data_IF_013735245327
#
_entry.id   IF_013735245327
#
_cell.length_a   1.000
_cell.length_b   1.000
_cell.length_c   1.000
_cell.angle_alpha   90.00
_cell.angle_beta   90.00
_cell.angle_gamma   90.00
#
_symmetry.space_group_name_H-M   'P 1'
#
loop_
_entity.id
_entity.type
_entity.pdbx_description
1 polymer ?
#
# COMPACT_ATOMS: atom_id res chain seq x y z
N UNK A 1 -20.65 5.67 63.13
CA UNK A 1 -20.84 6.40 61.92
C UNK A 1 -19.64 6.20 60.03
N UNK A 2 -20.21 5.67 59.73
CA UNK A 2 -19.83 5.42 58.87
C UNK A 2 -18.29 6.01 58.16
N UNK A 3 -17.51 5.40 57.47
CA UNK A 3 -17.09 5.63 55.90
C UNK A 3 -15.56 4.57 55.89
N UNK A 4 -16.37 3.74 54.85
CA UNK A 4 -15.44 2.81 54.01
C UNK A 4 -14.93 3.87 52.91
N UNK A 5 -13.73 3.53 53.09
CA UNK A 5 -12.90 3.68 51.65
C UNK A 5 -12.71 2.54 50.97
N UNK A 6 -13.51 2.39 50.11
CA UNK A 6 -12.81 1.22 49.00
C UNK A 6 -11.20 1.91 48.56
N UNK A 7 -10.62 0.81 48.86
CA UNK A 7 -8.54 0.47 47.65
C UNK A 7 -9.32 0.66 46.69
N UNK A 8 -9.07 1.30 45.75
CA UNK A 8 -9.10 1.43 44.24
C UNK A 8 -8.03 0.97 44.02
N UNK A 9 -8.27 -0.73 43.58
CA UNK A 9 -7.07 -1.82 42.87
C UNK A 9 -7.33 -0.85 40.96
N UNK A 10 -6.22 -0.24 41.42
CA UNK A 10 -5.49 0.44 39.53
C UNK A 10 -4.34 -0.86 38.95
N UNK A 11 -5.49 -1.63 39.03
CA UNK A 11 -4.78 -2.72 38.13
C UNK A 11 -4.44 -2.00 36.69
N UNK A 12 -2.92 -1.43 36.57
CA UNK A 12 -2.77 -0.82 34.85
C UNK A 12 -1.96 -2.19 34.45
N UNK A 13 -3.16 -2.50 33.91
CA UNK A 13 -2.64 -3.46 33.22
C UNK A 13 -2.46 -3.05 31.41
N UNK A 14 -1.42 -3.26 31.42
CA UNK A 14 -0.50 -2.32 29.95
C UNK A 14 -0.74 -3.57 29.05
N UNK A 15 -2.14 -3.50 28.39
CA UNK A 15 -2.19 -4.48 27.26
C UNK A 15 -1.06 -4.34 26.31
N UNK A 16 0.45 -4.89 26.68
CA UNK A 16 1.05 -4.95 25.23
C UNK A 16 0.06 -5.42 24.60
N UNK A 17 -0.46 -4.91 23.00
CA UNK A 17 -0.98 -5.90 21.82
C UNK A 17 -0.39 -6.68 21.22
N UNK A 18 -0.53 -7.78 21.18
CA UNK A 18 0.26 -9.11 20.48
C UNK A 18 1.16 -8.37 19.29
N UNK A 19 2.40 -8.32 19.30
CA UNK A 19 3.08 -7.39 18.10
C UNK A 19 2.39 -9.16 16.89
N UNK A 20 2.28 -8.44 15.43
CA UNK A 20 1.68 -9.38 14.62
C UNK A 20 2.83 -9.91 13.99
N UNK A 21 2.55 -11.43 13.66
CA UNK A 21 3.16 -12.28 13.54
C UNK A 21 4.26 -12.21 12.23
N UNK A 22 5.40 -12.07 13.09
CA UNK A 22 6.59 -11.87 11.59
C UNK A 22 6.73 -13.14 10.76
N UNK A 23 7.00 -13.23 9.58
CA UNK A 23 6.81 -13.47 8.07
C UNK A 23 8.24 -14.68 8.42
N UNK A 24 7.28 -16.29 8.44
CA UNK A 24 8.39 -17.08 8.60
C UNK A 24 8.36 -17.48 6.95
N UNK A 25 9.31 -17.80 6.60
CA UNK A 25 10.14 -18.36 5.02
C UNK A 25 9.55 -19.55 4.74
N UNK A 26 9.24 -20.14 3.64
CA UNK A 26 9.35 -21.82 4.18
C UNK A 26 10.21 -22.56 3.75
N UNK A 27 10.98 -23.37 4.67
CA UNK A 27 12.21 -24.01 4.99
C UNK A 27 12.54 -24.86 3.68
N UNK A 28 12.12 -24.90 2.46
CA UNK A 28 12.42 -25.62 1.47
C UNK A 28 12.73 -23.84 0.23
N UNK A 29 12.42 -23.09 0.78
CA UNK A 29 12.86 -22.07 -0.04
C UNK A 29 11.15 -21.75 -0.91
N UNK A 30 10.37 -22.36 -1.04
CA UNK A 30 9.20 -22.96 -1.95
C UNK A 30 7.84 -22.30 -2.08
N UNK A 31 7.88 -21.88 -2.91
CA UNK A 31 6.80 -20.35 -2.90
C UNK A 31 5.56 -21.49 -3.27
N UNK A 32 4.47 -21.10 -2.49
CA UNK A 32 3.11 -21.85 -2.81
C UNK A 32 2.19 -21.30 -3.85
N UNK A 33 1.01 -21.66 -4.12
CA UNK A 33 0.09 -21.07 -5.06
C UNK A 33 -0.51 -19.83 -4.31
N UNK A 34 -0.85 -20.37 -2.78
CA UNK A 34 -1.39 -19.40 -2.01
C UNK A 34 -0.69 -17.81 -2.02
N UNK A 35 0.81 -18.40 -1.75
CA UNK A 35 1.63 -16.93 -1.69
C UNK A 35 1.52 -16.25 -2.83
N UNK A 36 1.47 -16.55 -4.12
CA UNK A 36 2.26 -16.49 -5.25
C UNK A 36 0.66 -15.56 -5.66
N UNK A 37 -0.67 -16.24 -5.44
CA UNK A 37 -2.08 -15.43 -5.29
C UNK A 37 -1.74 -13.89 -4.67
N UNK A 38 -1.54 -14.28 -3.32
CA UNK A 38 -1.37 -13.41 -2.56
C UNK A 38 -0.35 -11.99 -2.82
N UNK A 39 0.77 -12.29 -3.55
CA UNK A 39 1.83 -11.60 -4.21
C UNK A 39 1.20 -10.99 -5.40
N UNK A 40 0.67 -11.71 -6.14
CA UNK A 40 0.12 -11.06 -7.69
C UNK A 40 -1.22 -10.29 -7.54
N UNK A 41 -2.02 -10.08 -6.68
CA UNK A 41 -2.58 -8.99 -5.42
C UNK A 41 -2.23 -7.93 -5.45
N UNK A 42 -0.89 -8.13 -4.24
CA UNK A 42 0.07 -7.27 -3.62
C UNK A 42 0.42 -6.19 -4.69
N UNK A 43 1.11 -7.03 -6.02
CA UNK A 43 1.51 -6.39 -6.97
C UNK A 43 0.33 -5.00 -7.97
N UNK A 44 -0.53 -6.05 -8.16
CA UNK A 44 -1.59 -5.02 -8.60
C UNK A 44 -1.90 -3.80 -8.29
N UNK A 45 -2.26 -4.17 -6.36
CA UNK A 45 -2.34 -2.95 -5.28
C UNK A 45 -1.50 -1.99 -5.32
N UNK A 46 -0.28 -2.23 -5.39
CA UNK A 46 0.78 -1.68 -5.48
C UNK A 46 0.74 -0.68 -6.67
N UNK A 47 0.82 -1.47 -7.82
CA UNK A 47 0.48 -0.49 -9.26
C UNK A 47 -0.46 0.93 -9.48
N UNK A 48 -1.18 0.61 -8.61
CA UNK A 48 -2.83 1.51 -8.22
C UNK A 48 -1.98 2.49 -7.11
N UNK A 49 -1.62 1.86 -6.02
CA UNK A 49 -0.85 3.02 -5.50
C UNK A 49 0.30 3.98 -6.27
N UNK A 50 1.01 3.28 -6.80
CA UNK A 50 2.06 4.40 -7.74
C UNK A 50 1.14 5.22 -8.58
N UNK A 51 0.46 4.70 -9.60
CA UNK A 51 -0.46 5.58 -10.42
C UNK A 51 -1.18 6.85 -9.52
N UNK A 52 -1.97 6.65 -8.37
CA UNK A 52 -2.15 7.87 -7.54
C UNK A 52 -1.06 8.28 -6.51
N UNK A 53 0.20 7.87 -6.25
CA UNK A 53 1.20 8.67 -6.01
C UNK A 53 2.04 9.73 -6.87
N UNK A 54 1.90 9.43 -8.38
CA UNK A 54 2.23 9.99 -9.26
C UNK A 54 0.82 11.11 -9.67
N UNK A 55 -0.31 11.30 -9.10
CA UNK A 55 -1.25 12.09 -9.50
C UNK A 55 -1.25 13.08 -8.35
N UNK A 56 -0.73 12.73 -7.23
CA UNK A 56 -0.58 13.63 -6.11
C UNK A 56 0.08 14.46 -6.40
N UNK A 57 1.66 13.81 -6.76
CA UNK A 57 3.31 14.51 -6.89
C UNK A 57 2.93 15.40 -8.36
N UNK A 58 2.20 15.24 -8.85
CA UNK A 58 1.72 16.18 -10.06
C UNK A 58 0.96 17.52 -9.93
N UNK A 59 0.19 16.95 -8.83
CA UNK A 59 -0.83 18.18 -8.23
C UNK A 59 -0.12 18.88 -7.57
N UNK A 60 0.59 18.33 -6.51
CA UNK A 60 1.51 19.45 -6.20
C UNK A 60 2.37 20.50 -6.97
N UNK A 61 3.23 20.00 -8.01
CA UNK A 61 4.14 20.18 -8.53
C UNK A 61 3.14 21.63 -9.47
N UNK A 62 1.91 20.97 -9.84
CA UNK A 62 1.28 22.20 -10.55
C UNK A 62 0.65 23.64 -9.49
N UNK A 63 0.46 22.91 -8.32
CA UNK A 63 0.15 24.31 -7.01
C UNK A 63 1.35 25.02 -6.74
N UNK A 64 2.46 24.46 -6.86
CA UNK A 64 3.77 25.06 -5.99
C UNK A 64 4.88 25.24 -7.63
N UNK A 65 4.40 25.37 -9.04
CA UNK A 65 4.95 25.55 -9.96
C UNK A 65 5.83 26.83 -10.09
N UNK A 66 5.53 28.02 -9.57
CA UNK A 66 6.45 28.84 -9.22
C UNK A 66 7.49 28.95 -8.13
N UNK A 67 7.26 28.43 -7.54
CA UNK A 67 8.48 28.18 -6.15
C UNK A 67 9.05 27.18 -6.30
N UNK A 68 9.17 26.34 -6.83
CA UNK A 68 9.92 24.81 -7.06
C UNK A 68 9.94 24.48 -8.71
N UNK A 69 11.25 24.23 -8.96
CA UNK A 69 11.71 23.67 -9.52
C UNK A 69 11.17 22.09 -10.55
N UNK A 70 11.09 22.09 -11.10
CA UNK A 70 10.77 20.34 -12.21
C UNK A 70 11.19 19.55 -11.18
N UNK A 71 12.56 19.40 -10.73
CA UNK A 71 13.24 18.44 -10.13
C UNK A 71 12.89 18.21 -8.84
N UNK A 72 12.40 19.47 -8.33
CA UNK A 72 12.02 19.64 -6.42
C UNK A 72 13.02 19.48 -6.12
N UNK A 73 14.06 20.66 -6.23
CA UNK A 73 15.46 20.07 -5.27
C UNK A 73 15.17 20.72 -4.30
N UNK A 74 14.63 22.23 -3.93
CA UNK A 74 13.84 22.93 -3.00
C UNK A 74 13.40 21.96 -1.72
N UNK A 75 12.51 20.90 -2.16
CA UNK A 75 12.28 20.09 -0.85
C UNK A 75 13.32 19.32 0.24
N UNK A 76 14.70 19.63 -0.27
CA UNK A 76 16.16 18.87 0.60
C UNK A 76 16.38 20.22 1.06
N UNK A 77 16.16 21.64 0.59
CA UNK A 77 16.28 22.89 1.62
C UNK A 77 15.43 23.37 2.37
N UNK A 78 16.04 22.85 3.89
CA UNK A 78 15.72 23.19 4.67
C UNK A 78 15.19 25.18 5.19
N UNK A 79 16.61 25.39 4.70
CA UNK A 79 15.90 27.09 4.72
C UNK A 79 14.91 27.85 3.87
N UNK A 80 14.78 26.88 2.95
CA UNK A 80 13.12 27.07 1.96
C UNK A 80 12.33 26.67 2.31
N UNK A 81 12.24 25.49 2.83
CA UNK A 81 11.00 24.93 3.55
C UNK A 81 10.53 25.85 5.47
N UNK A 82 12.00 26.13 5.98
CA UNK A 82 11.24 27.17 6.73
C UNK A 82 10.55 29.06 6.30
N UNK A 83 10.78 28.94 5.02
CA UNK A 83 10.38 29.87 4.30
C UNK A 83 8.93 29.92 3.93
N UNK A 84 8.72 28.63 3.61
CA UNK A 84 7.78 28.32 2.66
C UNK A 84 7.25 27.12 3.81
N UNK A 85 6.78 27.23 5.01
CA UNK A 85 5.97 25.91 5.76
C UNK A 85 4.76 25.38 4.77
N UNK A 86 3.75 26.02 4.22
CA UNK A 86 2.55 25.43 3.83
C UNK A 86 3.22 24.58 2.10
N UNK A 87 4.66 24.54 2.03
CA UNK A 87 5.07 23.65 0.81
C UNK A 87 5.34 22.70 1.81
N UNK A 88 6.47 22.45 3.10
CA UNK A 88 6.83 21.67 3.76
C UNK A 88 5.33 20.66 4.45
N UNK A 89 4.44 21.02 4.62
CA UNK A 89 3.41 20.71 5.45
C UNK A 89 2.36 19.85 4.11
N UNK A 90 2.15 20.24 2.94
CA UNK A 90 1.64 19.91 1.97
C UNK A 90 2.39 18.42 1.48
N UNK A 91 4.00 18.58 1.35
CA UNK A 91 4.75 17.71 1.17
C UNK A 91 4.42 16.44 1.70
N UNK A 92 4.79 16.81 3.26
CA UNK A 92 4.78 15.78 4.40
C UNK A 92 3.27 14.89 4.45
N UNK A 93 2.21 15.75 4.09
CA UNK A 93 1.16 15.20 3.74
C UNK A 93 0.92 14.03 2.25
N UNK A 94 1.23 14.80 1.87
CA UNK A 94 1.55 13.53 0.72
C UNK A 94 2.41 12.01 0.94
N UNK A 95 3.58 12.26 1.60
CA UNK A 95 4.67 11.36 2.15
C UNK A 95 3.76 10.51 3.27
N UNK A 96 3.09 10.93 3.80
CA UNK A 96 2.34 10.21 4.70
C UNK A 96 1.08 9.37 4.04
N UNK A 97 0.17 10.14 3.36
CA UNK A 97 -1.05 9.69 2.29
C UNK A 97 -0.13 8.31 1.22
N UNK A 98 1.07 8.65 1.15
CA UNK A 98 2.38 7.71 0.02
C UNK A 98 2.34 6.25 0.81
N UNK A 99 2.70 6.16 2.50
CA UNK A 99 3.15 5.24 3.32
C UNK A 99 1.57 4.38 3.78
N UNK A 100 0.65 5.16 3.81
CA UNK A 100 -0.90 4.60 4.17
C UNK A 100 -1.42 4.13 3.44
N UNK A 101 -1.45 4.51 1.87
CA UNK A 101 -1.97 3.82 0.28
C UNK A 101 -1.27 2.58 0.44
N UNK A 102 0.31 2.27 0.39
CA UNK A 102 1.06 1.20 0.30
C UNK A 102 1.01 0.27 1.30
N UNK A 103 1.14 0.51 2.79
CA UNK A 103 0.15 -0.55 3.32
C UNK A 103 -1.23 -0.86 3.27
N UNK A 104 -1.84 -0.08 2.89
CA UNK A 104 -3.32 -0.56 2.82
C UNK A 104 -3.25 -1.27 1.18
N UNK A 105 -2.63 -1.56 0.28
CA UNK A 105 -2.22 -2.31 -0.93
C UNK A 105 -1.70 -3.87 -0.10
N UNK A 106 -0.54 -3.75 0.99
CA UNK A 106 -0.36 -5.30 1.07
C UNK A 106 -1.65 -5.38 2.08
N UNK A 107 -2.30 -5.07 2.91
CA UNK A 107 -3.12 -5.38 3.61
C UNK A 107 -4.32 -5.87 2.96
N UNK A 108 -4.56 -5.83 1.72
CA UNK A 108 -6.00 -5.70 0.86
C UNK A 108 -5.63 -7.21 0.26
N UNK A 109 -4.10 -7.04 0.17
CA UNK A 109 -3.79 -8.64 -0.46
C UNK A 109 -3.57 -9.44 0.36
N UNK A 110 -4.08 -9.31 1.69
CA UNK A 110 -3.44 -10.56 3.00
C UNK A 110 -1.87 -10.59 3.26
N UNK A 111 -0.82 -9.87 2.87
CA UNK A 111 0.40 -10.29 2.24
C UNK A 111 0.82 -9.18 3.63
N UNK A 112 1.31 -9.54 3.69
CA UNK A 112 3.42 -8.66 4.71
C UNK A 112 4.38 -7.91 3.60
N UNK A 113 4.93 -6.83 3.75
CA UNK A 113 6.08 -6.06 2.77
C UNK A 113 7.16 -6.80 3.25
N UNK A 114 7.06 -8.11 4.55
CA UNK A 114 8.29 -8.74 4.15
C UNK A 114 8.16 -10.04 3.42
N UNK A 115 6.94 -10.72 3.76
CA UNK A 115 6.10 -11.76 2.73
C UNK A 115 6.70 -11.12 1.22
N UNK A 116 6.15 -10.63 0.88
CA UNK A 116 5.86 -9.79 -0.46
C UNK A 116 8.02 -9.39 -1.32
N UNK A 117 8.70 -8.97 -0.54
CA UNK A 117 9.45 -8.82 -0.73
C UNK A 117 10.61 -10.01 -0.99
N UNK A 118 10.32 -11.12 0.52
CA UNK A 118 10.87 -12.59 0.24
C UNK A 118 10.16 -13.23 -1.21
N UNK A 119 8.89 -12.92 -1.31
CA UNK A 119 8.24 -13.79 -2.67
C UNK A 119 9.25 -13.17 -4.00
N UNK A 120 9.67 -11.88 -4.08
CA UNK A 120 10.42 -11.27 -5.01
C UNK A 120 11.57 -11.65 -5.38
N UNK A 121 12.02 -12.21 -4.13
CA UNK A 121 13.89 -12.49 -4.47
C UNK A 121 13.98 -13.77 -4.60
N UNK A 122 12.62 -14.54 -3.76
CA UNK A 122 12.45 -16.05 -4.04
C UNK A 122 12.22 -16.30 -5.95
N UNK A 123 11.54 -16.28 -6.63
CA UNK A 123 10.70 -16.11 -7.73
C UNK A 123 12.10 -15.90 -8.88
N UNK A 124 13.05 -15.71 -8.46
CA UNK A 124 14.47 -15.48 -9.39
C UNK A 124 15.06 -16.87 -8.98
N UNK A 125 14.56 -17.69 -8.21
CA UNK A 125 15.01 -18.92 -8.07
C UNK A 125 14.88 -20.08 -8.51
N UNK A 126 15.61 -21.18 -9.86
CA UNK A 126 15.20 -22.15 -10.46
C UNK A 126 13.92 -23.21 -10.29
N UNK A 127 14.24 -23.26 -8.70
CA UNK A 127 12.85 -24.26 -7.95
C UNK A 127 11.78 -23.91 -8.05
N UNK A 128 11.50 -22.47 -8.26
CA UNK A 128 10.44 -21.80 -8.44
C UNK A 128 10.02 -21.32 -9.60
N UNK A 129 10.32 -21.56 -10.88
CA UNK A 129 10.40 -21.43 -12.03
C UNK A 129 8.87 -21.38 -12.65
N UNK A 130 8.19 -22.97 -12.34
CA UNK A 130 6.86 -22.88 -12.25
C UNK A 130 5.53 -21.64 -12.03
N UNK A 131 6.14 -21.09 -10.72
CA UNK A 131 5.45 -20.26 -9.96
C UNK A 131 5.99 -18.88 -10.42
N UNK A 132 7.13 -18.62 -11.18
CA UNK A 132 7.38 -17.84 -11.59
C UNK A 132 6.70 -17.31 -12.96
N UNK A 133 6.64 -18.37 -13.81
CA UNK A 133 5.36 -18.54 -15.11
C UNK A 133 4.04 -18.00 -14.41
N UNK A 134 3.56 -18.88 -13.70
CA UNK A 134 2.60 -18.35 -13.06
C UNK A 134 2.28 -17.24 -12.77
N UNK A 135 2.92 -16.31 -11.78
CA UNK A 135 2.96 -14.75 -11.52
C UNK A 135 3.36 -13.95 -12.93
N UNK A 136 3.80 -14.50 -14.02
CA UNK A 136 4.17 -13.66 -15.29
C UNK A 136 3.11 -13.85 -15.68
N UNK A 137 2.26 -14.81 -15.70
CA UNK A 137 0.99 -15.20 -16.97
C UNK A 137 -0.41 -14.09 -15.72
N UNK A 138 -0.18 -14.21 -14.76
CA UNK A 138 -1.70 -13.65 -13.86
C UNK A 138 -1.45 -12.45 -14.24
N UNK A 139 -0.03 -11.91 -13.75
CA UNK A 139 0.20 -9.89 -14.31
C UNK A 139 0.16 -9.75 -15.21
N UNK A 140 0.65 -10.43 -16.36
CA UNK A 140 0.49 -10.11 -17.86
C UNK A 140 -1.53 -9.84 -18.01
N UNK A 141 -2.21 -11.00 -17.61
CA UNK A 141 -3.93 -10.64 -17.53
C UNK A 141 -4.49 -9.49 -16.95
N UNK A 142 -3.84 -9.36 -15.64
CA UNK A 142 -4.67 -8.17 -15.21
C UNK A 142 -4.33 -6.39 -16.01
N UNK A 143 -2.86 -6.78 -16.43
CA UNK A 143 -2.63 -5.54 -17.03
C UNK A 143 -3.42 -5.60 -19.04
N UNK A 144 -4.01 -6.80 -19.53
CA UNK A 144 -4.98 -6.70 -20.71
C UNK A 144 -6.30 -6.57 -20.27
N UNK A 145 -6.75 -6.37 -19.30
CA UNK A 145 -8.04 -6.33 -18.39
C UNK A 145 -8.34 -4.96 -18.23
N UNK A 146 -7.54 -3.93 -17.63
CA UNK A 146 -7.47 -2.44 -17.86
C UNK A 146 -7.31 -1.76 -18.73
N UNK A 147 -7.54 -2.43 -19.82
CA UNK A 147 -7.97 -1.55 -21.57
C UNK A 147 -9.29 -2.20 -22.06
N UNK A 148 -10.10 -2.56 -21.39
CA UNK A 148 -11.87 -3.52 -21.61
C UNK A 148 -12.68 -2.26 -20.76
N UNK A 149 -13.60 -1.57 -21.26
CA UNK A 149 -14.21 -0.89 -20.86
C UNK A 149 -15.22 -1.39 -19.88
N UNK A 150 -15.74 -1.15 -19.11
CA UNK A 150 -16.75 -2.24 -18.19
C UNK A 150 -17.97 -1.60 -18.85
N UNK A 151 -18.29 -3.03 -19.36
CA UNK A 151 -20.04 -2.86 -20.09
C UNK A 151 -20.49 -2.40 -18.95
N UNK A 152 -21.30 -1.00 -18.99
CA UNK A 152 -22.48 -0.90 -17.59
C UNK A 152 -23.13 -2.02 -18.69
N UNK A 153 -24.18 -3.27 -18.07
CA UNK A 153 -25.84 -3.83 -18.18
C UNK A 153 -26.26 -2.76 -17.64
N UNK A 154 -26.49 -1.81 -18.33
CA UNK A 154 -28.19 -1.17 -18.51
C UNK A 154 -29.31 -1.90 -18.69
N UNK A 155 -29.88 -2.12 -17.55
CA UNK A 155 -31.62 -2.49 -17.03
C UNK A 155 -32.22 -1.98 -18.07
N UNK A 156 -32.89 -2.73 -18.89
CA UNK A 156 -33.81 -2.22 -19.60
C UNK A 156 -34.65 -2.14 -18.99
N UNK A 157 -35.28 -0.91 -18.76
CA UNK A 157 -36.43 -0.64 -18.00
C UNK A 157 -37.83 -0.88 -19.25
N UNK A 158 -38.06 -1.76 -19.40
CA UNK A 158 -39.83 -1.79 -20.26
C UNK A 158 -40.72 -0.90 -19.60
N UNK A 159 -40.63 -0.26 -20.60
CA UNK A 159 -41.67 0.47 -20.18
C UNK A 159 -43.02 0.26 -21.12
N UNK A 160 -44.37 -0.49 -20.19
CA UNK A 160 -45.20 -0.73 -20.90
C UNK A 160 -46.40 0.66 -20.21
N UNK A 161 -46.86 1.30 -21.90
CA UNK A 161 -48.06 1.52 -21.52
C UNK A 161 -48.38 2.18 -23.20
#
# INVERSE_FOLDING_TARGET
MKKLLPFIFILLACQTQPAKPKFTPPKDGKITKEMADRYVKAAHYLEQAIKEQGKMVDEFREKYKDLLSPDLTELADTAFLRKHPEVKQDWDAIQKRIEEIEKEAYERAGITAEEFDWIANALIEEKNKEIQKYVEEQLSKLKGEEGKPKEVKGEEKKSSS
#
